data_IF_507003307488
#
_entry.id   IF_507003307488
#
_cell.length_a   1.000
_cell.length_b   1.000
_cell.length_c   1.000
_cell.angle_alpha   90.00
_cell.angle_beta   90.00
_cell.angle_gamma   90.00
#
_symmetry.space_group_name_H-M   'P 1'
#
loop_
_entity.id
_entity.type
_entity.pdbx_description
1 polymer ?
#
# COMPACT_ATOMS: atom_id res chain seq x y z
N UNK A 1 -12.46 14.54 -10.63
CA UNK A 1 -11.92 13.92 -9.18
C UNK A 1 -13.81 13.46 -8.43
N UNK A 2 -13.97 12.57 -8.53
CA UNK A 2 -15.40 11.76 -7.82
C UNK A 2 -14.93 11.84 -5.96
N UNK A 3 -16.04 12.70 -5.77
CA UNK A 3 -16.16 12.57 -4.20
C UNK A 3 -17.24 12.25 -3.55
N UNK A 4 -17.10 11.09 -2.70
CA UNK A 4 -17.59 10.34 -1.93
C UNK A 4 -18.25 10.83 -0.79
N UNK A 5 -19.24 11.16 -0.22
CA UNK A 5 -19.65 11.18 0.85
C UNK A 5 -19.79 9.44 1.73
N UNK A 6 -19.32 9.89 3.05
CA UNK A 6 -19.25 8.51 3.84
C UNK A 6 -20.11 7.15 3.80
N UNK A 7 -21.44 7.58 3.27
CA UNK A 7 -22.69 7.02 3.36
C UNK A 7 -22.14 6.09 2.09
N UNK A 8 -22.37 6.82 1.01
CA UNK A 8 -21.33 6.10 -0.39
C UNK A 8 -20.42 5.64 -0.50
N UNK A 9 -19.29 6.17 0.19
CA UNK A 9 -18.13 5.27 0.61
C UNK A 9 -18.08 3.85 1.35
N UNK A 10 -18.98 3.93 2.18
CA UNK A 10 -19.62 2.43 2.26
C UNK A 10 -20.23 1.30 1.62
N UNK A 11 -21.42 2.34 1.01
CA UNK A 11 -21.94 1.41 0.15
C UNK A 11 -21.18 0.96 -1.08
N UNK A 12 -20.10 1.65 -1.55
CA UNK A 12 -19.10 1.45 -2.79
C UNK A 12 -18.40 0.25 -2.12
N UNK A 13 -18.19 0.50 -1.02
CA UNK A 13 -17.08 -0.91 -0.53
C UNK A 13 -17.90 -2.18 -0.09
N UNK A 14 -19.17 -2.21 -0.17
CA UNK A 14 -20.02 -3.41 0.22
C UNK A 14 -20.22 -3.61 1.99
N UNK A 15 -19.85 -2.47 2.89
CA UNK A 15 -19.48 -2.74 4.16
C UNK A 15 -19.90 -2.05 5.19
N UNK A 16 -20.75 -2.13 6.32
CA UNK A 16 -20.77 -1.06 7.28
C UNK A 16 -20.26 -0.39 7.60
N UNK A 17 -20.66 0.85 7.88
CA UNK A 17 -19.73 1.95 8.81
C UNK A 17 -19.25 1.39 10.05
N UNK A 18 -19.94 0.51 10.78
CA UNK A 18 -19.26 -0.17 12.46
C UNK A 18 -17.94 -0.90 11.91
N UNK A 19 -17.68 -1.16 10.08
CA UNK A 19 -17.02 -2.10 10.28
C UNK A 19 -15.35 -1.19 9.00
N UNK A 20 -15.93 -0.14 8.53
CA UNK A 20 -15.15 0.78 7.92
C UNK A 20 -14.00 1.52 8.89
N UNK A 21 -14.67 2.07 10.00
CA UNK A 21 -14.50 3.12 10.40
C UNK A 21 -13.31 2.67 12.00
N UNK A 22 -13.36 1.16 12.28
CA UNK A 22 -12.14 0.63 13.03
C UNK A 22 -11.26 0.29 12.27
N UNK A 23 -11.18 0.22 11.08
CA UNK A 23 -10.40 -0.03 9.95
C UNK A 23 -9.43 1.15 9.44
N UNK A 24 -9.87 2.04 9.21
CA UNK A 24 -9.81 3.35 8.91
C UNK A 24 -8.51 3.98 10.05
N UNK A 25 -8.80 3.44 11.76
CA UNK A 25 -8.58 3.85 12.95
C UNK A 25 -7.35 3.10 12.80
N UNK A 26 -7.49 2.02 12.90
CA UNK A 26 -6.47 0.44 13.39
C UNK A 26 -5.54 1.30 12.34
N UNK A 27 -5.49 1.61 11.00
CA UNK A 27 -4.82 1.24 9.86
C UNK A 27 -3.52 3.17 9.94
N UNK A 28 -4.50 4.00 11.05
CA UNK A 28 -4.10 5.46 11.41
C UNK A 28 -4.22 6.40 9.60
N UNK A 29 -5.50 6.00 9.49
CA UNK A 29 -5.45 6.96 8.09
C UNK A 29 -6.30 8.10 8.36
N UNK A 30 -6.00 8.66 7.67
CA UNK A 30 -7.16 10.55 8.11
C UNK A 30 -8.14 9.75 7.60
N UNK A 31 -9.56 10.05 8.68
CA UNK A 31 -10.53 10.62 8.48
C UNK A 31 -11.00 11.58 8.34
N UNK A 32 -11.90 12.04 7.48
CA UNK A 32 -12.66 13.24 6.54
C UNK A 32 -13.61 13.93 7.70
N UNK A 33 -13.38 15.20 7.79
CA UNK A 33 -14.86 15.34 9.03
C UNK A 33 -16.10 15.00 8.40
N UNK A 34 -17.43 15.53 9.00
CA UNK A 34 -18.96 15.11 8.73
C UNK A 34 -19.29 15.96 7.80
N UNK A 35 -18.09 17.28 7.34
CA UNK A 35 -18.93 17.66 5.72
C UNK A 35 -17.48 17.55 4.54
N UNK A 36 -16.51 16.65 5.21
CA UNK A 36 -15.49 16.55 4.17
C UNK A 36 -16.08 15.14 2.86
N UNK A 37 -15.45 15.57 1.63
CA UNK A 37 -15.84 13.93 1.34
C UNK A 37 -14.79 13.06 1.13
N UNK A 38 -15.07 11.80 0.89
CA UNK A 38 -13.84 10.76 0.20
C UNK A 38 -13.06 10.75 -1.11
N UNK A 39 -11.84 11.43 -1.43
CA UNK A 39 -11.37 11.22 -2.55
C UNK A 39 -11.60 9.88 -3.47
N UNK A 40 -11.28 9.39 -4.73
CA UNK A 40 -11.52 8.62 -5.40
C UNK A 40 -10.31 7.09 -4.72
N UNK A 41 -9.16 7.52 -5.12
CA UNK A 41 -7.79 7.29 -4.27
C UNK A 41 -8.34 6.52 -2.92
N UNK A 42 -8.59 7.34 -2.16
CA UNK A 42 -9.04 6.82 -0.67
C UNK A 42 -10.00 5.63 -1.22
N UNK A 43 -11.19 5.42 -1.64
CA UNK A 43 -12.29 4.40 -1.92
C UNK A 43 -11.40 3.28 -2.80
N UNK A 44 -10.23 3.65 -3.40
CA UNK A 44 -9.67 2.26 -4.69
C UNK A 44 -8.43 1.71 -3.52
N UNK A 45 -7.70 2.07 -2.67
CA UNK A 45 -6.68 2.00 -1.02
C UNK A 45 -7.76 0.84 -0.18
N UNK A 46 -9.01 1.45 0.33
CA UNK A 46 -10.03 0.67 1.13
C UNK A 46 -10.48 -0.37 0.37
N UNK A 47 -10.78 -0.44 -0.62
CA UNK A 47 -10.96 -2.12 -1.62
C UNK A 47 -10.36 -2.68 -1.41
N UNK A 48 -8.98 -2.14 -1.32
CA UNK A 48 -7.85 -3.31 -1.33
C UNK A 48 -7.63 -4.07 0.14
N UNK A 49 -8.14 -2.84 1.05
CA UNK A 49 -7.70 -3.52 2.38
C UNK A 49 -9.29 -4.28 2.89
N UNK A 50 -10.57 -3.96 2.42
CA UNK A 50 -11.74 -4.74 2.53
C UNK A 50 -11.59 -6.10 1.70
N UNK A 51 -10.76 -6.36 0.41
CA UNK A 51 -10.49 -7.70 0.09
C UNK A 51 -9.72 -8.08 0.64
N UNK A 52 -8.59 -8.03 1.05
CA UNK A 52 -7.30 -8.44 1.80
C UNK A 52 -8.36 -9.19 2.78
N UNK A 53 -8.75 -8.30 3.97
CA UNK A 53 -9.33 -8.82 4.71
C UNK A 53 -10.84 -9.91 4.58
N UNK A 54 -11.04 -9.74 3.33
CA UNK A 54 -12.14 -11.06 2.97
C UNK A 54 -11.33 -12.31 2.76
N UNK A 55 -9.90 -11.92 2.68
CA UNK A 55 -9.33 -13.11 2.22
C UNK A 55 -8.62 -13.35 3.88
N UNK A 56 -9.39 -13.12 4.87
CA UNK A 56 -8.50 -13.44 5.49
C UNK A 56 -6.86 -13.37 6.23
N UNK A 57 -6.89 -12.13 5.46
CA UNK A 57 -5.10 -11.48 5.69
C UNK A 57 -5.55 -10.82 7.00
N UNK A 58 -4.27 -10.93 8.13
CA UNK A 58 -4.94 -9.95 9.11
C UNK A 58 -4.19 -8.46 9.40
N UNK A 59 -5.40 -7.75 10.19
CA UNK A 59 -5.02 -6.57 10.17
C UNK A 59 -3.23 -5.65 10.67
N UNK A 60 -2.65 -6.47 11.63
CA UNK A 60 -1.09 -6.52 11.81
C UNK A 60 -0.33 -6.46 10.19
N UNK A 61 -0.68 -7.48 9.48
CA UNK A 61 -0.25 -7.78 8.34
C UNK A 61 -0.19 -6.67 7.72
N UNK A 62 -1.52 -6.34 7.34
CA UNK A 62 -1.49 -5.08 6.55
C UNK A 62 -1.30 -3.79 6.97
N UNK A 63 -1.21 -3.63 7.92
CA UNK A 63 -0.32 -2.48 9.31
C UNK A 63 1.32 -2.40 8.65
N UNK A 64 1.40 -3.89 8.92
CA UNK A 64 2.75 -3.63 8.62
C UNK A 64 3.43 -3.48 7.16
N UNK A 65 2.46 -3.98 6.35
CA UNK A 65 2.86 -3.80 5.10
C UNK A 65 2.42 -1.95 4.35
N UNK A 66 1.49 -1.37 5.00
CA UNK A 66 1.59 0.17 4.35
C UNK A 66 2.26 0.91 5.28
N UNK A 67 3.09 0.06 6.72
CA UNK A 67 4.41 0.79 7.33
C UNK A 67 5.75 1.09 6.16
N UNK A 68 5.57 -0.28 5.34
CA UNK A 68 6.60 -0.59 4.89
C UNK A 68 6.54 0.20 3.13
N UNK A 69 5.81 0.46 3.06
CA UNK A 69 5.30 1.22 1.86
C UNK A 69 5.09 2.75 1.87
N UNK A 70 4.63 3.30 3.00
CA UNK A 70 5.04 4.58 3.32
C UNK A 70 6.44 4.94 3.45
N UNK A 71 6.91 3.80 4.18
CA UNK A 71 8.94 4.36 4.22
C UNK A 71 9.42 4.26 3.11
N UNK A 72 9.30 3.16 2.20
CA UNK A 72 9.91 3.59 0.75
C UNK A 72 9.59 4.27 0.12
N UNK A 73 8.24 4.97 -0.04
CA UNK A 73 8.02 6.54 -0.32
C UNK A 73 8.33 7.44 0.29
N UNK A 74 8.63 7.45 1.72
CA UNK A 74 9.60 8.68 2.02
C UNK A 74 10.99 8.37 1.83
N UNK A 75 11.74 7.28 1.98
CA UNK A 75 12.82 7.24 1.10
C UNK A 75 13.15 7.72 -0.06
N UNK A 76 11.62 7.87 -0.67
CA UNK A 76 11.74 8.03 -2.60
C UNK A 76 11.73 9.66 -2.37
N UNK A 77 11.62 10.27 -0.89
CA UNK A 77 10.87 11.46 -1.11
C UNK A 77 9.79 12.02 -1.71
N UNK A 78 8.62 11.06 -1.39
CA UNK A 78 7.59 11.77 -1.97
C UNK A 78 6.73 12.23 -1.35
N UNK A 79 6.91 12.15 -0.33
CA UNK A 79 6.42 12.76 1.16
C UNK A 79 6.30 14.47 1.06
N UNK A 80 7.41 15.44 0.28
CA UNK A 80 8.04 16.14 0.11
C UNK A 80 7.29 17.10 -1.15
N UNK A 81 6.81 16.16 -1.88
CA UNK A 81 5.66 16.54 -2.98
C UNK A 81 4.51 16.74 -2.90
N UNK A 82 3.66 16.66 -1.87
CA UNK A 82 2.56 16.67 -1.61
C UNK A 82 2.15 17.43 0.04
N UNK A 83 1.56 17.89 0.53
CA UNK A 83 1.35 19.10 1.93
C UNK A 83 -0.36 17.68 1.93
N UNK A 84 -0.78 16.84 0.99
CA UNK A 84 -2.02 16.15 1.37
C UNK A 84 -1.94 15.56 2.34
N UNK A 85 -3.07 14.99 3.26
CA UNK A 85 -2.25 13.78 4.11
C UNK A 85 -2.86 12.60 3.74
N UNK A 86 -3.42 11.98 2.68
CA UNK A 86 -3.77 11.25 1.88
C UNK A 86 -2.69 11.19 0.68
N UNK A 87 -1.09 11.38 0.83
CA UNK A 87 -0.08 11.68 -0.24
C UNK A 87 0.30 10.11 -0.78
N UNK A 88 0.40 9.71 0.23
CA UNK A 88 0.87 8.44 -0.32
C UNK A 88 -0.21 7.39 -1.23
N UNK A 89 -1.71 7.96 -1.45
CA UNK A 89 -2.65 7.04 -1.60
C UNK A 89 -2.62 7.30 -3.53
N UNK A 90 -1.84 6.72 -4.24
CA UNK A 90 -2.07 6.83 -5.76
C UNK A 90 -2.95 6.05 -6.37
N UNK A 91 -3.56 6.80 -7.61
CA UNK A 91 -4.69 6.26 -8.21
C UNK A 91 -4.19 4.94 -9.27
N UNK A 92 -3.95 4.31 -8.88
CA UNK A 92 -3.35 2.84 -9.81
C UNK A 92 -5.25 2.26 -10.38
N UNK A 93 -5.39 2.41 -11.06
CA UNK A 93 -6.34 1.35 -11.64
C UNK A 93 -6.00 -0.05 -11.60
N UNK A 94 -7.30 -0.34 -11.17
CA UNK A 94 -7.21 -1.92 -10.54
C UNK A 94 -6.55 -2.82 -11.33
N UNK A 95 -6.70 -3.13 -12.36
CA UNK A 95 -6.63 -4.31 -13.63
C UNK A 95 -5.08 -4.66 -13.28
N UNK A 96 -3.88 -3.89 -13.20
CA UNK A 96 -2.28 -4.15 -13.37
C UNK A 96 -1.86 -4.44 -11.85
N UNK A 97 -1.56 -5.45 -11.95
CA UNK A 97 -0.67 -6.16 -10.96
C UNK A 97 0.81 -5.96 -11.39
N UNK A 98 0.84 -4.82 -11.58
CA UNK A 98 2.63 -4.10 -12.31
C UNK A 98 3.40 -4.60 -11.32
N UNK A 99 4.75 -4.77 -11.94
CA UNK A 99 5.68 -5.49 -10.82
C UNK A 99 6.12 -4.08 -10.53
N UNK A 100 6.02 -3.16 -11.05
CA UNK A 100 6.56 -1.87 -11.08
C UNK A 100 5.86 -0.72 -9.71
N UNK A 101 4.77 -1.59 -9.35
CA UNK A 101 3.87 -0.89 -8.57
C UNK A 101 3.83 -1.44 -7.03
N UNK A 102 3.50 -0.82 -5.86
CA UNK A 102 3.18 -1.03 -4.30
C UNK A 102 1.72 -1.73 -4.30
N UNK A 103 1.69 -2.61 -3.33
CA UNK A 103 -0.02 -3.21 -3.62
C UNK A 103 -0.76 -2.45 -2.89
N UNK A 104 -0.37 -1.34 -1.60
CA UNK A 104 -1.37 -1.16 -1.12
C UNK A 104 -2.11 0.36 -1.86
N UNK A 105 -0.31 0.89 -1.67
CA UNK A 105 -0.62 2.44 -1.89
C UNK A 105 -0.89 2.91 -3.50
N UNK A 106 -0.58 1.51 -4.05
CA UNK A 106 -0.80 1.40 -5.40
C UNK A 106 0.49 2.80 -6.54
N UNK A 107 1.05 2.75 -5.67
CA UNK A 107 2.11 4.12 -6.52
C UNK A 107 3.46 3.53 -7.34
N UNK A 108 2.83 3.63 -8.56
CA UNK A 108 4.40 3.07 -9.64
C UNK A 108 5.60 3.58 -8.90
N UNK A 109 6.64 2.41 -8.82
CA UNK A 109 7.98 3.05 -8.61
C UNK A 109 8.92 3.41 -9.82
N UNK A 110 8.21 2.69 -11.09
CA UNK A 110 9.20 3.10 -12.39
C UNK A 110 9.96 2.39 -12.36
N UNK A 111 10.40 1.09 -12.14
CA UNK A 111 11.12 0.22 -11.96
C UNK A 111 10.66 -1.46 -11.83
N UNK A 112 11.03 -2.31 -12.24
CA UNK A 112 10.52 -3.77 -11.40
C UNK A 112 11.50 -4.29 -10.33
N UNK A 113 10.85 -4.36 -9.06
CA UNK A 113 11.48 -4.47 -7.98
C UNK A 113 10.99 -5.53 -7.41
N UNK A 114 10.79 -6.74 -8.06
CA UNK A 114 10.24 -8.16 -7.50
C UNK A 114 11.12 -9.01 -8.29
N UNK A 115 11.40 -8.83 -9.63
CA UNK A 115 12.70 -9.85 -9.99
C UNK A 115 13.94 -8.90 -9.34
N UNK A 116 14.99 -9.42 -8.88
CA UNK A 116 15.94 -8.66 -8.54
C UNK A 116 17.00 -8.24 -9.61
N UNK A 117 16.96 -8.02 -10.86
CA UNK A 117 17.44 -8.03 -11.85
C UNK A 117 17.28 -6.15 -12.01
N UNK A 118 16.82 -5.49 -11.17
CA UNK A 118 16.94 -4.25 -11.46
C UNK A 118 18.59 -3.81 -11.64
N UNK A 119 19.17 -3.49 -12.78
CA UNK A 119 20.15 -3.16 -13.30
C UNK A 119 20.98 -1.86 -12.45
N UNK A 120 21.37 -2.25 -11.12
CA UNK A 120 21.56 -1.03 -10.32
C UNK A 120 22.86 -0.51 -10.55
N UNK A 121 23.85 -0.85 -12.02
CA UNK A 121 24.99 -0.53 -12.21
C UNK A 121 24.86 0.89 -12.94
N UNK A 122 24.04 1.69 -12.65
CA UNK A 122 24.81 3.20 -12.15
C UNK A 122 25.12 3.13 -10.76
N UNK A 123 26.14 3.01 -11.12
CA UNK A 123 27.51 2.69 -10.23
C UNK A 123 28.02 4.33 -10.18
N UNK A 124 27.53 4.74 -8.54
CA UNK A 124 27.80 5.80 -7.79
C UNK A 124 29.79 5.70 -7.16
N UNK A 125 29.85 4.54 -7.41
CA UNK A 125 31.30 4.24 -7.25
C UNK A 125 32.41 5.41 -7.74
N UNK A 126 31.93 6.12 -7.98
CA UNK A 126 33.42 7.28 -7.77
C UNK A 126 33.31 8.00 -6.23
N UNK A 127 33.91 7.02 -5.06
CA UNK A 127 34.16 7.84 -3.94
C UNK A 127 35.27 9.01 -3.64
N UNK A 128 34.01 10.15 -4.16
CA UNK A 128 34.33 11.44 -3.27
C UNK A 128 34.76 11.27 -2.22
N UNK A 129 35.49 11.95 -1.62
CA UNK A 129 35.79 12.03 0.49
C UNK A 129 34.55 12.56 0.87
N UNK A 130 34.60 11.34 1.57
CA UNK A 130 32.98 11.57 2.62
C UNK A 130 32.64 13.07 2.89
N UNK A 131 31.28 13.91 2.77
CA UNK A 131 31.05 15.11 3.05
C UNK A 131 30.08 14.67 3.87
N UNK A 132 29.61 13.34 4.65
CA UNK A 132 28.06 12.86 5.57
C UNK A 132 29.13 11.85 6.57
N UNK A 133 29.02 12.45 7.62
CA UNK A 133 29.15 11.49 9.04
C UNK A 133 28.49 10.34 9.35
N UNK A 134 28.73 8.92 9.64
CA UNK A 134 27.75 7.72 9.76
C UNK A 134 26.90 7.39 10.20
N UNK A 135 26.05 8.39 11.09
CA UNK A 135 24.71 8.66 11.06
C UNK A 135 23.39 8.98 9.94
N UNK A 136 24.29 9.64 8.91
CA UNK A 136 23.52 9.78 7.24
C UNK A 136 23.53 8.76 6.38
N UNK A 137 24.37 7.92 6.66
CA UNK A 137 24.16 6.36 5.62
C UNK A 137 23.08 5.86 5.73
N UNK A 138 22.24 6.38 5.03
CA UNK A 138 20.79 6.04 4.38
C UNK A 138 20.51 4.67 5.02
N UNK A 139 19.38 4.11 5.53
CA UNK A 139 18.96 3.11 5.87
C UNK A 139 18.60 2.81 4.64
N UNK A 140 18.62 1.17 4.53
CA UNK A 140 19.20 0.40 3.02
C UNK A 140 17.74 0.51 2.67
N UNK A 141 17.51 0.85 1.80
CA UNK A 141 15.99 1.09 0.66
C UNK A 141 16.17 -0.48 0.52
N UNK A 142 16.93 -1.08 -0.07
CA UNK A 142 17.03 -2.37 0.11
C UNK A 142 16.45 -3.36 0.59
N UNK A 143 17.41 -3.31 1.77
CA UNK A 143 16.66 -4.33 2.94
C UNK A 143 14.86 -3.70 2.99
N UNK A 144 14.34 -2.51 3.19
CA UNK A 144 13.01 -1.98 3.31
C UNK A 144 12.31 -2.84 2.24
N UNK A 145 12.81 -3.04 1.04
CA UNK A 145 11.89 -3.68 -0.22
C UNK A 145 11.92 -5.08 0.29
N UNK A 146 13.30 -6.19 0.57
CA UNK A 146 13.63 -7.36 0.68
C UNK A 146 12.35 -7.45 1.69
N UNK A 147 12.18 -6.93 2.44
CA UNK A 147 11.24 -6.75 4.12
C UNK A 147 9.83 -7.14 3.13
N UNK A 148 9.74 -6.27 2.65
CA UNK A 148 8.34 -5.76 1.99
C UNK A 148 8.40 -6.82 0.68
N UNK A 149 8.84 -7.74 0.23
CA UNK A 149 8.85 -8.59 -0.62
C UNK A 149 8.16 -9.92 0.50
N UNK A 150 9.03 -10.25 1.01
CA UNK A 150 9.11 -11.43 2.24
C UNK A 150 7.54 -11.67 2.44
N UNK A 151 7.01 -10.03 3.33
CA UNK A 151 5.66 -9.87 4.04
C UNK A 151 4.88 -10.20 2.43
N UNK A 152 4.80 -9.55 1.18
CA UNK A 152 4.14 -9.63 0.15
C UNK A 152 3.75 -10.88 -0.05
N UNK A 153 4.58 -11.90 -0.02
CA UNK A 153 4.72 -13.21 -0.83
C UNK A 153 3.99 -13.85 0.42
N UNK A 154 3.83 -14.04 2.30
CA UNK A 154 3.35 -14.05 2.87
C UNK A 154 1.77 -13.84 2.61
N UNK A 155 1.31 -12.74 2.27
CA UNK A 155 0.01 -12.30 1.76
C UNK A 155 -0.20 -12.95 0.68
N UNK A 156 0.52 -13.09 -0.48
CA UNK A 156 -0.13 -14.23 -1.81
C UNK A 156 -0.28 -15.45 -1.40
N UNK A 157 0.80 -16.24 -0.25
CA UNK A 157 0.05 -17.11 -0.41
C UNK A 157 -0.88 -17.56 0.93
N UNK A 158 -0.72 -16.65 1.69
CA UNK A 158 -2.29 -16.96 2.61
C UNK A 158 -3.93 -16.41 1.48
N UNK A 159 -4.02 -15.54 0.69
CA UNK A 159 -4.95 -15.29 -0.32
C UNK A 159 -5.12 -16.36 -1.74
N UNK A 160 -4.07 -17.11 -1.70
CA UNK A 160 -4.08 -18.26 -2.85
C UNK A 160 -4.21 -19.36 -2.17
N UNK A 161 -4.23 -19.76 -0.49
CA UNK A 161 -5.35 -20.65 0.15
C UNK A 161 -6.09 -20.57 0.66
N UNK A 162 -6.68 -18.98 1.03
CA UNK A 162 -8.46 -18.94 1.34
C UNK A 162 -9.08 -18.61 -0.03
N UNK A 163 -8.42 -18.58 -1.54
CA UNK A 163 -9.05 -18.53 -2.65
C UNK A 163 -10.12 -19.55 -2.67
N UNK A 164 -9.57 -20.90 -2.18
CA UNK A 164 -10.77 -22.04 -2.54
C UNK A 164 -11.43 -22.18 -1.38
N UNK A 165 -11.63 -21.39 -0.20
CA UNK A 165 -12.60 -21.65 0.29
C UNK A 165 -13.58 -20.78 0.28
N UNK A 166 -13.15 -19.02 -0.30
CA UNK A 166 -14.47 -18.38 -0.50
C UNK A 166 -15.19 -18.70 -1.94
N UNK A 167 -14.52 -19.47 -3.19
CA UNK A 167 -14.76 -20.39 -4.33
C UNK A 167 -16.30 -21.00 -3.65
N UNK A 168 -15.90 -22.00 -2.80
CA UNK A 168 -16.84 -22.69 -2.53
C UNK A 168 -17.95 -22.23 -1.58
N UNK A 169 -17.48 -21.43 -0.85
CA UNK A 169 -18.49 -20.49 -0.20
C UNK A 169 -19.63 -19.92 -1.38
N UNK A 170 -18.92 -19.29 -2.49
CA UNK A 170 -19.73 -18.78 -3.35
C UNK A 170 -20.64 -19.77 -4.38
N UNK A 171 -20.45 -21.09 -3.98
CA UNK A 171 -20.80 -21.97 -4.78
C UNK A 171 -22.25 -22.61 -3.88
N UNK A 172 -22.42 -21.98 -2.45
CA UNK A 172 -23.39 -22.01 -1.48
C UNK A 172 -24.41 -20.94 -1.60
N UNK A 173 -23.79 -20.04 -2.18
CA UNK A 173 -24.79 -18.63 -2.40
C UNK A 173 -25.67 -18.32 -3.39
#
# INVERSE_FOLDING_TARGET
MEEYSFSEFCSALGKSPRYIRPLQIALGLHIPGRKDTYPENYLSFMRKVVSMRAFNVPIDDIKELLKKEVKILQMLHLDTVSDCPTWFMGNSDWQRQSRTHLLLTGIDLGFDFVEGEVQWNLNFRERTPELFHGHEMGEDIHHVIELYLKLLKKIDDRVRNERRVLLDALAWA
#
